data_IF_883015488094
#
_entry.id   IF_883015488094
#
_cell.length_a   1.000
_cell.length_b   1.000
_cell.length_c   1.000
_cell.angle_alpha   90.00
_cell.angle_beta   90.00
_cell.angle_gamma   90.00
#
_symmetry.space_group_name_H-M   'P 1'
#
loop_
_entity.id
_entity.type
_entity.pdbx_description
1 polymer ?
#
# COMPACT_ATOMS: atom_id res chain seq x y z
N UNK A 1 -6.34 -53.11 2.79
CA UNK A 1 -7.36 -52.89 2.99
C UNK A 1 -7.32 -51.46 3.07
N UNK A 2 -8.46 -50.80 2.17
CA UNK A 2 -8.45 -49.65 1.57
C UNK A 2 -8.59 -48.50 2.70
N UNK A 3 -7.81 -47.60 2.76
CA UNK A 3 -7.98 -46.36 3.89
C UNK A 3 -8.97 -45.32 3.75
N UNK A 4 -9.50 -45.43 4.98
CA UNK A 4 -10.73 -44.64 5.20
C UNK A 4 -10.10 -43.50 4.60
N UNK A 5 -11.65 -42.24 4.10
CA UNK A 5 -11.60 -41.35 3.54
C UNK A 5 -11.47 -40.31 4.63
N UNK A 6 -10.24 -39.25 4.54
CA UNK A 6 -9.98 -38.14 5.31
C UNK A 6 -10.76 -37.35 5.29
N UNK A 7 -11.62 -36.97 6.68
CA UNK A 7 -12.62 -35.88 6.91
C UNK A 7 -12.44 -34.68 6.37
N UNK A 8 -13.51 -33.97 6.05
CA UNK A 8 -13.42 -32.28 5.47
C UNK A 8 -12.52 -31.53 6.55
N UNK A 9 -12.43 -31.69 8.17
CA UNK A 9 -12.06 -30.98 8.69
C UNK A 9 -10.78 -31.68 9.11
N UNK A 10 -10.25 -32.66 8.95
CA UNK A 10 -8.77 -33.26 8.53
C UNK A 10 -7.88 -32.83 7.52
N UNK A 11 -8.69 -32.40 5.80
CA UNK A 11 -8.32 -31.76 4.83
C UNK A 11 -7.79 -30.41 5.73
N UNK A 12 -9.35 -29.80 5.78
CA UNK A 12 -9.28 -27.92 6.15
C UNK A 12 -7.66 -28.14 7.46
N UNK A 13 -7.33 -29.13 7.92
CA UNK A 13 -6.04 -28.81 9.17
C UNK A 13 -5.09 -28.98 8.44
N UNK A 14 -5.18 -29.85 7.29
CA UNK A 14 -4.07 -30.27 6.46
C UNK A 14 -3.37 -29.01 5.81
N UNK A 15 -4.70 -28.55 5.25
CA UNK A 15 -4.08 -27.46 4.20
C UNK A 15 -3.60 -26.01 5.22
N UNK A 16 -4.32 -25.92 6.20
CA UNK A 16 -3.86 -24.84 7.59
C UNK A 16 -1.87 -24.76 7.63
N UNK A 17 -1.85 -26.62 7.63
CA UNK A 17 -0.52 -26.26 8.22
C UNK A 17 0.70 -26.22 7.36
N UNK A 18 -0.04 -26.57 5.73
CA UNK A 18 0.94 -26.58 5.06
C UNK A 18 1.26 -24.82 4.78
N UNK A 19 -0.17 -24.20 4.76
CA UNK A 19 -0.36 -22.66 4.69
C UNK A 19 0.41 -22.11 5.60
N UNK A 20 0.80 -22.55 6.71
CA UNK A 20 1.46 -21.83 7.71
C UNK A 20 3.28 -21.93 7.44
N UNK A 21 3.47 -23.59 7.30
CA UNK A 21 4.76 -23.34 6.80
C UNK A 21 5.12 -22.79 5.71
N UNK A 22 4.20 -22.80 4.72
CA UNK A 22 4.81 -21.93 3.50
C UNK A 22 4.96 -20.54 3.77
N UNK A 23 3.68 -20.28 4.52
CA UNK A 23 4.07 -18.45 4.49
C UNK A 23 5.40 -18.23 5.82
N UNK A 24 5.77 -18.58 6.30
CA UNK A 24 6.95 -18.96 7.42
C UNK A 24 8.45 -19.46 6.00
N UNK A 25 8.39 -20.00 5.78
CA UNK A 25 9.34 -20.49 4.88
C UNK A 25 9.90 -19.11 3.70
N UNK A 26 8.51 -18.55 3.69
CA UNK A 26 8.82 -16.93 2.45
C UNK A 26 8.70 -16.03 3.24
N UNK A 27 9.17 -16.29 4.30
CA UNK A 27 9.16 -14.46 5.09
C UNK A 27 9.75 -14.12 5.59
N UNK A 28 10.86 -13.28 4.89
CA UNK A 28 12.28 -12.72 5.77
C UNK A 28 12.43 -12.59 7.19
N UNK A 29 12.88 -13.44 8.01
CA UNK A 29 12.81 -13.40 9.55
C UNK A 29 13.45 -11.66 10.33
N UNK A 30 14.31 -11.06 9.13
CA UNK A 30 14.80 -9.71 9.41
C UNK A 30 13.58 -9.10 9.76
N UNK A 31 12.87 -9.06 8.39
CA UNK A 31 11.93 -8.14 7.59
C UNK A 31 10.81 -8.36 9.16
N UNK A 32 10.45 -9.49 9.38
CA UNK A 32 9.66 -9.53 10.45
C UNK A 32 9.92 -9.10 11.94
N UNK A 33 10.77 -9.33 12.37
CA UNK A 33 11.52 -8.85 13.56
C UNK A 33 11.28 -7.75 13.37
N UNK A 34 11.60 -6.76 12.24
CA UNK A 34 11.74 -5.01 12.06
C UNK A 34 10.39 -4.44 12.29
N UNK A 35 9.49 -5.43 11.71
CA UNK A 35 7.88 -5.24 12.10
C UNK A 35 7.57 -5.08 13.36
N UNK A 36 7.65 -6.23 13.78
CA UNK A 36 7.71 -6.33 15.12
C UNK A 36 8.44 -5.32 16.36
N UNK A 37 9.16 -5.10 15.50
CA UNK A 37 9.73 -3.93 17.19
C UNK A 37 9.13 -2.87 17.58
N UNK A 38 9.13 -2.85 18.82
CA UNK A 38 8.70 -1.84 19.51
C UNK A 38 9.46 -0.04 19.21
N UNK A 39 10.67 -0.33 18.77
CA UNK A 39 10.64 0.84 17.44
C UNK A 39 10.15 1.18 16.55
N UNK A 40 9.83 0.01 15.81
CA UNK A 40 9.27 -0.03 14.44
C UNK A 40 7.73 0.51 14.79
N UNK A 41 7.07 0.52 16.00
CA UNK A 41 5.96 0.46 16.24
C UNK A 41 5.93 2.88 16.64
N UNK A 42 7.15 3.03 17.50
CA UNK A 42 7.25 4.08 17.74
C UNK A 42 7.60 5.34 16.62
N UNK A 43 7.81 4.92 15.70
CA UNK A 43 8.77 5.35 14.84
C UNK A 43 7.26 5.59 13.93
N UNK A 44 6.32 4.30 13.29
CA UNK A 44 5.30 4.26 12.57
C UNK A 44 4.58 5.17 12.79
N UNK A 45 4.25 5.22 14.56
CA UNK A 45 3.15 6.26 15.12
C UNK A 45 3.46 7.66 14.97
N UNK A 46 4.73 8.08 14.98
CA UNK A 46 5.80 9.54 14.85
C UNK A 46 5.42 9.83 13.24
N UNK A 47 6.01 8.86 12.21
CA UNK A 47 5.78 9.58 10.63
C UNK A 47 3.98 9.96 10.91
N UNK A 48 3.04 9.01 10.99
CA UNK A 48 1.66 9.36 10.56
C UNK A 48 0.85 10.53 11.67
N UNK A 49 1.58 10.70 12.75
CA UNK A 49 1.36 12.22 13.21
C UNK A 49 2.45 13.41 12.41
N UNK A 50 3.22 12.98 12.21
CA UNK A 50 3.87 14.41 11.53
C UNK A 50 3.42 14.67 9.97
N UNK A 51 3.14 13.48 9.53
CA UNK A 51 2.75 13.43 7.96
C UNK A 51 1.14 12.50 7.42
N UNK A 52 -0.02 13.47 8.25
CA UNK A 52 -1.19 12.61 8.18
C UNK A 52 -1.75 12.47 6.67
N UNK A 53 -1.12 12.83 5.65
CA UNK A 53 -1.58 12.85 4.64
C UNK A 53 -0.91 11.42 3.53
N UNK A 54 -1.39 10.79 2.50
CA UNK A 54 -1.34 10.07 1.81
C UNK A 54 0.30 10.66 1.06
N UNK A 55 1.40 10.78 0.97
CA UNK A 55 2.58 11.34 0.00
C UNK A 55 1.87 11.07 -1.67
N UNK A 56 1.61 10.26 -1.95
CA UNK A 56 1.33 9.67 -3.37
C UNK A 56 0.05 10.30 -3.90
N UNK A 57 -0.94 10.63 -2.90
CA UNK A 57 -1.97 11.43 -3.26
C UNK A 57 -2.02 12.38 -3.03
N UNK A 58 -0.90 13.02 -2.38
CA UNK A 58 -0.81 14.52 -1.93
C UNK A 58 0.34 14.94 -3.36
N UNK A 59 1.15 14.22 -4.05
CA UNK A 59 1.68 14.19 -5.64
C UNK A 59 0.45 14.43 -6.67
N UNK A 60 -0.61 13.69 -6.48
CA UNK A 60 -1.38 14.12 -7.49
C UNK A 60 -2.80 15.24 -7.42
N UNK A 61 -1.92 15.61 -6.34
CA UNK A 61 -3.43 16.74 -5.71
C UNK A 61 -4.67 16.31 -5.33
N UNK A 62 -4.51 15.07 -4.57
CA UNK A 62 -5.49 14.37 -3.74
C UNK A 62 -4.62 14.49 -1.99
N UNK A 63 -6.20 14.89 -1.29
CA UNK A 63 -5.66 14.55 0.14
C UNK A 63 -6.60 13.55 0.58
N UNK A 64 -6.02 12.63 0.63
CA UNK A 64 -6.31 11.39 1.54
C UNK A 64 -5.21 10.83 2.76
N UNK A 65 -6.15 10.37 3.95
CA UNK A 65 -5.17 9.73 4.92
C UNK A 65 -4.68 8.39 4.83
N UNK A 66 -3.25 9.13 5.28
CA UNK A 66 -2.50 7.77 5.46
C UNK A 66 -2.61 6.75 6.45
N UNK A 67 -2.54 5.73 5.67
CA UNK A 67 -3.33 4.50 7.25
C UNK A 67 -1.98 3.57 7.47
N UNK A 68 -0.97 3.81 6.26
CA UNK A 68 0.47 2.67 6.68
C UNK A 68 1.59 3.85 6.43
N UNK A 69 2.78 3.22 6.32
CA UNK A 69 4.11 3.78 6.52
C UNK A 69 4.69 2.37 5.90
N UNK A 70 5.01 2.93 4.55
CA UNK A 70 5.82 1.97 3.77
C UNK A 70 7.45 2.18 3.62
N UNK A 71 8.25 1.79 3.39
CA UNK A 71 9.23 1.78 3.04
C UNK A 71 9.56 2.07 1.47
N UNK A 72 10.23 3.49 1.21
CA UNK A 72 10.86 3.35 -0.09
C UNK A 72 11.59 2.49 -0.81
N UNK A 73 12.46 2.44 -0.40
CA UNK A 73 13.74 1.11 -0.59
C UNK A 73 13.40 -0.25 0.31
N UNK A 74 12.70 -1.05 -0.16
CA UNK A 74 11.98 -2.27 0.54
C UNK A 74 13.46 -2.85 1.65
N UNK A 75 13.11 -3.09 3.04
CA UNK A 75 13.41 -3.99 4.27
C UNK A 75 14.67 -5.55 3.13
N UNK A 76 14.12 -6.18 2.42
CA UNK A 76 15.10 -7.08 1.68
C UNK A 76 16.31 -6.69 1.45
N UNK A 77 16.20 -5.20 0.94
CA UNK A 77 17.53 -4.68 -0.18
C UNK A 77 18.07 -3.60 0.69
N UNK A 78 17.58 -2.59 2.02
CA UNK A 78 18.31 -2.14 2.27
C UNK A 78 17.74 -2.69 4.05
N UNK A 79 18.20 -3.29 4.92
CA UNK A 79 18.04 -3.19 6.69
C UNK A 79 18.52 -1.89 7.34
N UNK A 80 19.38 -1.71 6.92
CA UNK A 80 19.99 -0.61 8.03
C UNK A 80 19.19 0.78 7.97
N UNK A 81 18.63 1.13 6.43
CA UNK A 81 17.48 1.96 6.58
C UNK A 81 16.29 1.81 7.09
N UNK A 82 15.81 0.61 7.72
CA UNK A 82 14.27 0.50 8.44
C UNK A 82 14.18 1.79 9.59
N UNK A 83 14.88 2.59 10.03
CA UNK A 83 13.91 3.55 10.84
C UNK A 83 14.39 4.71 10.34
N UNK A 84 15.38 5.08 8.95
CA UNK A 84 15.29 6.10 8.34
C UNK A 84 14.26 7.09 7.96
N UNK A 85 14.00 8.72 8.38
CA UNK A 85 13.10 9.22 7.57
C UNK A 85 12.53 9.39 6.58
N UNK A 86 13.71 9.56 5.75
CA UNK A 86 14.17 9.67 4.74
C UNK A 86 13.32 8.86 3.87
N UNK A 87 13.88 7.27 4.32
CA UNK A 87 12.97 5.80 3.92
C UNK A 87 11.76 5.68 4.13
N UNK A 88 11.32 6.43 5.04
CA UNK A 88 9.95 5.75 4.95
C UNK A 88 8.44 6.63 4.72
N UNK A 89 7.66 6.36 3.85
CA UNK A 89 6.82 7.46 3.07
C UNK A 89 5.61 6.78 4.07
N UNK A 90 4.65 8.26 4.33
CA UNK A 90 2.73 7.83 4.81
C UNK A 90 1.97 7.70 3.27
N UNK A 91 1.25 6.22 3.28
CA UNK A 91 0.80 6.05 2.18
C UNK A 91 -0.93 5.75 2.68
N UNK A 92 -1.67 5.57 1.84
CA UNK A 92 -2.78 4.98 2.46
C UNK A 92 -2.70 3.32 1.38
N UNK A 93 -3.99 2.53 1.91
CA UNK A 93 -4.14 1.75 1.60
C UNK A 93 -3.98 0.99 0.06
N UNK A 94 -4.84 1.83 -0.70
CA UNK A 94 -4.82 2.05 -2.08
C UNK A 94 -3.46 1.81 -3.19
N UNK A 95 -2.91 3.23 -2.31
CA UNK A 95 -1.23 3.35 -3.07
C UNK A 95 -0.50 2.32 -2.57
N UNK A 96 -0.29 1.81 -1.37
CA UNK A 96 0.40 1.11 -0.75
C UNK A 96 0.18 -0.43 -1.48
N UNK A 97 -1.23 -0.94 -1.84
CA UNK A 97 -1.38 -1.97 -2.60
C UNK A 97 -0.84 -2.22 -4.13
N UNK A 98 -1.23 -0.85 -4.71
CA UNK A 98 -0.13 -0.59 -6.09
C UNK A 98 1.18 -0.98 -5.99
N UNK A 99 1.52 -0.05 -5.13
CA UNK A 99 2.96 0.00 -4.86
C UNK A 99 3.34 -1.76 -5.33
N UNK A 100 2.83 -2.75 -3.90
CA UNK A 100 3.00 -4.01 -3.28
C UNK A 100 2.98 -4.51 -5.18
N UNK A 101 1.90 -4.48 -5.89
CA UNK A 101 1.97 -5.04 -7.44
C UNK A 101 2.85 -5.01 -8.08
N UNK A 102 3.21 -3.39 -8.09
CA UNK A 102 4.06 -3.06 -9.28
C UNK A 102 5.67 -3.50 -9.07
N UNK A 103 6.04 -3.75 -7.59
CA UNK A 103 7.20 -4.58 -7.38
C UNK A 103 7.31 -6.00 -7.40
N UNK A 104 6.09 -6.58 -7.15
CA UNK A 104 6.11 -8.04 -7.55
C UNK A 104 6.09 -8.33 -8.92
N UNK A 105 5.34 -7.68 -10.03
CA UNK A 105 5.75 -7.63 -11.26
C UNK A 105 6.97 -7.26 -12.01
N UNK A 106 7.78 -6.25 -11.00
CA UNK A 106 9.64 -6.31 -11.50
C UNK A 106 10.61 -7.23 -10.85
N UNK A 107 9.44 -7.98 -9.85
CA UNK A 107 10.79 -8.98 -9.68
C UNK A 107 9.73 -10.44 -10.06
N UNK A 108 8.92 -10.44 -11.56
CA UNK A 108 8.99 -11.75 -11.56
C UNK A 108 7.86 -12.63 -11.12
N UNK A 109 7.50 -11.95 -10.13
CA UNK A 109 5.84 -13.18 -9.70
C UNK A 109 5.12 -12.98 -10.59
N UNK A 110 4.68 -13.66 -11.24
CA UNK A 110 3.69 -14.37 -12.45
C UNK A 110 2.70 -14.77 -11.37
N UNK A 111 1.69 -14.67 -10.45
CA UNK A 111 0.83 -15.18 -10.33
C UNK A 111 -0.69 -16.20 -10.79
N UNK A 112 -0.27 -16.25 -12.27
CA UNK A 112 -1.22 -16.83 -13.26
C UNK A 112 -1.29 -18.24 -13.11
N UNK A 113 -1.87 -18.54 -11.87
CA UNK A 113 -2.34 -19.72 -11.35
C UNK A 113 -3.58 -20.18 -10.80
N UNK A 114 -4.90 -19.36 -12.47
CA UNK A 114 -5.88 -19.84 -12.31
C UNK A 114 -6.26 -20.36 -13.64
N UNK A 115 -5.69 -21.01 -14.60
CA UNK A 115 -5.80 -21.52 -15.81
C UNK A 115 -6.29 -23.28 -15.64
N UNK A 116 -7.13 -23.60 -14.78
CA UNK A 116 -6.88 -25.25 -14.73
C UNK A 116 -8.66 -25.41 -15.37
N UNK A 117 -9.62 -25.21 -16.18
CA UNK A 117 -10.67 -26.46 -16.90
C UNK A 117 -11.36 -26.49 -15.47
N UNK A 118 -12.32 -26.25 -15.29
CA UNK A 118 -14.01 -26.88 -15.73
C UNK A 118 -14.30 -27.39 -16.57
N UNK A 119 -14.53 -28.62 -16.93
CA UNK A 119 -15.46 -29.43 -18.39
C UNK A 119 -16.84 -28.55 -18.13
N UNK A 120 -17.06 -28.43 -18.74
CA UNK A 120 -18.62 -28.03 -19.80
C UNK A 120 -18.92 -29.33 -20.42
N UNK A 121 -19.57 -29.65 -18.61
CA UNK A 121 -20.29 -31.13 -18.94
C UNK A 121 -21.81 -30.55 -19.48
N UNK A 122 -21.95 -30.58 -21.12
CA UNK A 122 -23.25 -30.64 -21.95
C UNK A 122 -23.85 -31.76 -21.70
N UNK A 123 -25.27 -31.50 -21.18
CA UNK A 123 -26.00 -32.97 -20.93
C UNK A 123 -27.60 -32.30 -20.42
N UNK A 124 -28.39 -32.38 -20.58
CA UNK A 124 -29.69 -32.19 -19.83
C UNK A 124 -30.91 -30.79 -20.20
N UNK A 125 -31.45 -31.13 -21.22
CA UNK A 125 -32.97 -30.56 -21.71
C UNK A 125 -33.46 -29.48 -21.41
N UNK A 126 -33.76 -28.77 -21.75
CA UNK A 126 -34.35 -27.48 -22.48
C UNK A 126 -35.81 -27.68 -22.29
N UNK A 127 -36.55 -27.46 -20.78
CA UNK A 127 -37.83 -27.32 -20.83
C UNK A 127 -38.12 -26.35 -19.95
N UNK A 128 -38.45 -25.17 -19.74
CA UNK A 128 -39.28 -23.96 -19.34
C UNK A 128 -39.22 -22.82 -20.10
N UNK A 129 -41.01 -22.66 -20.08
CA UNK A 129 -41.72 -21.37 -20.51
C UNK A 129 -41.30 -20.21 -20.57
N UNK A 130 -41.33 -19.57 -21.49
CA UNK A 130 -41.82 -18.10 -21.54
C UNK A 130 -42.91 -17.75 -20.81
N UNK A 131 -42.35 -17.07 -20.20
CA UNK A 131 -42.88 -15.67 -19.23
C UNK A 131 -42.56 -14.04 -19.12
N UNK A 132 -42.81 -13.20 -19.99
CA UNK A 132 -41.94 -12.07 -19.98
C UNK A 132 -42.15 -11.16 -18.69
N UNK A 133 -41.30 -10.50 -18.02
CA UNK A 133 -42.03 -9.23 -17.41
C UNK A 133 -42.53 -8.31 -17.66
N UNK A 134 -44.01 -8.26 -16.62
CA UNK A 134 -44.21 -7.39 -17.05
C UNK A 134 -43.78 -5.65 -16.79
N UNK A 135 -43.82 -4.64 -17.92
CA UNK A 135 -43.72 -3.14 -17.80
C UNK A 135 -44.17 -2.43 -16.60
N UNK A 136 -42.98 -1.96 -16.46
CA UNK A 136 -43.08 -0.76 -14.97
C UNK A 136 -42.88 0.55 -16.34
N UNK A 137 -43.39 1.58 -15.92
CA UNK A 137 -43.31 2.86 -16.61
C UNK A 137 -43.13 3.90 -15.45
N UNK A 138 -42.08 4.27 -16.00
CA UNK A 138 -41.46 5.98 -15.20
C UNK A 138 -41.72 6.08 -14.01
N UNK A 139 -39.99 6.57 -13.44
CA UNK A 139 -39.80 7.75 -12.32
C UNK A 139 -38.90 8.50 -12.63
N UNK A 140 -39.02 9.68 -13.50
CA UNK A 140 -38.78 10.70 -13.21
C UNK A 140 -36.83 11.24 -13.05
N UNK A 141 -36.89 11.75 -13.54
CA UNK A 141 -35.62 12.44 -14.21
C UNK A 141 -35.40 13.31 -12.90
N UNK A 142 -34.36 13.95 -12.26
CA UNK A 142 -33.91 14.82 -10.77
C UNK A 142 -32.52 14.91 -11.26
N UNK A 143 -31.87 15.63 -11.59
CA UNK A 143 -30.48 16.70 -12.28
C UNK A 143 -30.83 17.25 -10.84
N UNK A 144 -29.73 16.75 -9.77
CA UNK A 144 -29.39 17.77 -8.72
C UNK A 144 -27.75 18.16 -9.18
N UNK A 145 -27.30 19.15 -8.52
CA UNK A 145 -26.24 20.39 -9.08
C UNK A 145 -25.04 19.54 -8.59
N UNK A 146 -24.08 19.50 -9.52
CA UNK A 146 -22.88 19.21 -9.04
C UNK A 146 -22.04 19.93 -7.83
N UNK A 147 -22.07 19.10 -7.10
CA UNK A 147 -20.36 19.72 -5.47
C UNK A 147 -19.54 20.02 -6.51
N UNK A 148 -19.89 21.63 -5.87
CA UNK A 148 -18.12 22.20 -6.57
C UNK A 148 -16.63 21.95 -5.72
N UNK A 149 -15.16 21.66 -6.42
CA UNK A 149 -14.44 21.24 -5.57
C UNK A 149 -13.96 22.92 -5.50
N UNK A 150 -13.72 22.90 -3.91
CA UNK A 150 -12.77 24.05 -3.11
C UNK A 150 -12.08 24.89 -3.78
N UNK A 151 -11.45 25.86 -4.79
CA UNK A 151 -10.59 26.37 -5.05
C UNK A 151 -9.67 26.98 -4.35
N UNK A 152 -8.26 26.10 -4.60
CA UNK A 152 -7.44 26.37 -3.78
C UNK A 152 -7.44 28.45 -3.94
N UNK A 153 -7.30 28.66 -2.39
CA UNK A 153 -6.61 30.27 -2.09
C UNK A 153 -5.19 29.87 -1.89
N UNK A 154 -4.67 30.84 -3.60
CA UNK A 154 -3.12 31.13 -3.50
C UNK A 154 -3.20 32.64 -3.03
N UNK A 155 -2.72 32.69 -1.56
CA UNK A 155 -1.89 34.40 -1.87
C UNK A 155 -0.35 34.43 -2.77
N UNK A 156 -0.75 35.34 -3.52
CA UNK A 156 0.58 35.41 -3.96
C UNK A 156 1.84 35.98 -3.48
N UNK A 157 3.06 35.55 -3.97
CA UNK A 157 4.61 36.39 -4.31
C UNK A 157 4.39 37.22 -3.77
N UNK A 158 5.30 37.73 -2.39
CA UNK A 158 6.18 39.25 -2.74
C UNK A 158 7.68 38.23 -1.88
N UNK A 159 8.75 38.50 -2.30
CA UNK A 159 9.52 39.07 -2.81
C UNK A 159 10.74 39.53 -2.34
N UNK A 160 12.10 38.94 -2.74
CA UNK A 160 13.53 39.89 -2.34
C UNK A 160 14.54 39.35 -0.57
N UNK A 161 15.05 38.56 -0.22
CA UNK A 161 16.10 39.17 0.11
C UNK A 161 17.18 37.83 0.18
N UNK A 162 18.07 37.59 -1.06
CA UNK A 162 19.48 37.86 -0.77
C UNK A 162 20.03 37.73 -0.17
N UNK A 163 21.13 36.50 -0.11
CA UNK A 163 21.81 35.59 0.34
C UNK A 163 23.27 37.02 0.63
N UNK A 164 23.79 37.07 1.78
CA UNK A 164 25.57 37.83 1.55
C UNK A 164 26.31 36.28 1.03
N UNK A 165 27.29 36.14 0.52
CA UNK A 165 28.18 35.79 -0.41
C UNK A 165 29.28 37.07 0.24
N UNK A 166 29.81 36.39 1.64
CA UNK A 166 31.55 37.16 1.64
C UNK A 166 32.33 36.40 2.54
N UNK A 167 33.01 36.34 1.68
CA UNK A 167 34.91 35.56 2.15
C UNK A 167 35.13 36.39 2.72
N UNK A 168 35.87 36.56 4.41
CA UNK A 168 36.60 36.77 4.92
C UNK A 168 36.27 36.32 6.65
N UNK A 169 36.83 35.79 7.32
CA UNK A 169 38.42 36.01 7.86
C UNK A 169 38.47 34.86 8.61
N UNK A 170 39.84 34.24 8.34
CA UNK A 170 41.00 33.36 8.54
C UNK A 170 40.87 34.03 10.61
N UNK A 171 41.08 32.98 10.93
CA UNK A 171 42.21 32.93 12.34
C UNK A 171 42.74 31.57 12.23
N UNK A 172 44.17 31.25 12.17
CA UNK A 172 44.65 30.04 12.59
C UNK A 172 45.27 30.43 13.85
N UNK A 173 45.45 29.49 14.83
CA UNK A 173 45.93 29.65 15.90
C UNK A 173 46.93 30.21 16.56
N UNK A 174 46.41 31.24 17.61
CA UNK A 174 47.40 31.61 18.44
C UNK A 174 47.09 31.62 19.65
N UNK A 175 47.48 31.00 20.57
CA UNK A 175 49.36 31.64 20.93
C UNK A 175 49.23 32.85 21.62
N UNK A 176 49.17 33.04 22.96
CA UNK A 176 49.46 34.18 23.82
C UNK A 176 48.50 35.80 22.96
N UNK A 177 47.74 36.25 23.98
CA UNK A 177 47.83 37.85 23.87
C UNK A 177 47.71 38.35 25.31
N UNK A 178 48.43 38.76 25.63
CA UNK A 178 48.38 39.70 27.52
C UNK A 178 47.18 39.65 28.10
#
# INVERSE_FOLDING_TARGET
>A
MPSKPRTLAGILRSRRHGDAEYNRARRDPVVARIHGSARWQAVRAQVLRDEPVCRECARLGLTEPATQVDHVVPLSVAPHLAYVRSNLQPVCTACHARKSASDRRRMGGDSSSHAEGRPSARGGVSLFSRVGPPNLPGFGTGFGPRAQPAEPVNPGSDGSAAAPDEHARKCPEGGGCA
#
